data_IF_103459469955
#
_entry.id   IF_103459469955
#
_cell.length_a   1.000
_cell.length_b   1.000
_cell.length_c   1.000
_cell.angle_alpha   90.00
_cell.angle_beta   90.00
_cell.angle_gamma   90.00
#
_symmetry.space_group_name_H-M   'P 1'
#
loop_
_entity.id
_entity.type
_entity.pdbx_description
1 polymer ?
#
# COMPACT_ATOMS: atom_id res chain seq x y z
N UNK A 1 -4.00 -8.87 14.65
CA UNK A 1 -3.91 -7.40 13.37
C UNK A 1 -5.44 -7.20 13.36
N UNK A 2 -6.17 -6.50 13.55
CA UNK A 2 -7.69 -6.21 13.27
C UNK A 2 -7.69 -5.65 11.83
N UNK A 3 -8.44 -6.73 10.65
CA UNK A 3 -8.05 -5.69 9.33
C UNK A 3 -9.52 -5.46 8.99
N UNK A 4 -9.43 -4.25 7.51
CA UNK A 4 -10.68 -4.27 7.22
C UNK A 4 -10.50 -4.11 5.74
N UNK A 5 -11.90 -4.28 5.09
CA UNK A 5 -11.96 -3.67 3.46
C UNK A 5 -12.12 -2.08 3.35
N UNK A 6 -12.83 -1.53 4.10
CA UNK A 6 -13.56 -0.27 4.68
C UNK A 6 -11.69 0.86 4.69
N UNK A 7 -11.52 1.22 3.44
CA UNK A 7 -10.18 1.43 3.35
C UNK A 7 -10.48 3.07 3.42
N UNK A 8 -9.76 3.93 3.92
CA UNK A 8 -9.33 5.54 3.97
C UNK A 8 -9.40 5.86 2.19
N UNK A 9 -9.68 7.23 2.35
CA UNK A 9 -9.42 7.50 0.83
C UNK A 9 -8.13 7.64 0.40
N UNK A 10 -7.28 7.69 0.91
CA UNK A 10 -6.01 7.74 0.30
C UNK A 10 -5.72 6.19 -0.08
N UNK A 11 -5.79 5.36 0.76
CA UNK A 11 -6.01 3.78 1.17
C UNK A 11 -6.67 3.17 -0.65
N UNK A 12 -7.98 3.99 -0.23
CA UNK A 12 -9.01 3.26 -0.92
C UNK A 12 -8.52 3.86 -2.51
N UNK A 13 -8.19 5.09 -3.31
CA UNK A 13 -7.20 5.76 -3.87
C UNK A 13 -5.84 4.65 -4.52
N UNK A 14 -5.36 4.22 -3.77
CA UNK A 14 -3.70 3.59 -4.17
C UNK A 14 -4.25 1.86 -4.24
N UNK A 15 -5.60 1.44 -3.88
CA UNK A 15 -5.58 0.41 -3.96
C UNK A 15 -6.35 0.09 -5.54
N UNK A 16 -7.36 0.88 -6.09
CA UNK A 16 -8.14 1.41 -7.36
C UNK A 16 -6.52 0.92 -8.39
N UNK A 17 -5.58 1.60 -8.06
CA UNK A 17 -4.73 1.87 -9.02
C UNK A 17 -3.88 0.28 -9.01
N UNK A 18 -2.82 -0.25 -7.85
CA UNK A 18 -2.56 -1.30 -7.61
C UNK A 18 -3.20 -2.68 -7.82
N UNK A 19 -4.21 -2.70 -7.45
CA UNK A 19 -5.23 -4.02 -7.62
C UNK A 19 -4.81 -4.74 -8.81
N UNK A 20 -5.15 -3.94 -10.28
CA UNK A 20 -5.33 -4.41 -11.72
C UNK A 20 -3.52 -5.45 -11.67
N UNK A 21 -2.98 -4.53 -11.09
CA UNK A 21 -1.51 -5.27 -11.33
C UNK A 21 -1.38 -6.71 -10.49
N UNK A 22 -2.19 -7.07 -9.42
CA UNK A 22 -1.89 -8.43 -8.48
C UNK A 22 -2.77 -9.33 -9.33
N UNK A 23 -2.23 -10.42 -8.48
CA UNK A 23 -3.20 -11.64 -9.21
C UNK A 23 -4.59 -11.23 -8.41
N UNK A 24 -6.00 -11.72 -8.84
CA UNK A 24 -7.64 -11.78 -8.87
C UNK A 24 -7.83 -12.02 -7.26
N UNK A 25 -6.54 -12.80 -6.84
CA UNK A 25 -7.06 -13.51 -5.29
C UNK A 25 -6.57 -12.56 -4.15
N UNK A 26 -5.79 -11.04 -4.87
CA UNK A 26 -5.17 -10.50 -3.99
C UNK A 26 -5.97 -9.38 -3.39
N UNK A 27 -6.17 -9.64 -2.26
CA UNK A 27 -7.30 -8.18 -2.04
C UNK A 27 -6.36 -6.76 -1.18
N UNK A 28 -6.90 -5.71 -1.16
CA UNK A 28 -6.53 -4.54 -0.24
C UNK A 28 -7.35 -4.83 1.26
N UNK A 29 -6.69 -4.27 2.00
CA UNK A 29 -7.02 -4.39 3.44
C UNK A 29 -6.69 -3.13 3.93
N UNK A 30 -7.22 -2.41 5.09
CA UNK A 30 -5.86 -1.48 6.14
C UNK A 30 -6.52 -2.33 7.23
N UNK A 31 -5.54 -1.62 8.28
CA UNK A 31 -5.23 -1.81 9.52
C UNK A 31 -5.49 -0.87 10.30
N UNK A 32 -5.70 -1.22 12.01
CA UNK A 32 -6.33 0.41 12.76
C UNK A 32 -5.31 1.22 12.83
N UNK A 33 -3.89 1.17 12.47
CA UNK A 33 -3.04 1.89 12.04
C UNK A 33 -3.08 2.99 10.71
N UNK A 34 -3.42 2.53 9.75
CA UNK A 34 -3.99 3.08 8.95
C UNK A 34 -2.86 1.96 7.33
N UNK A 35 -2.22 1.54 7.90
CA UNK A 35 -1.54 0.56 7.13
C UNK A 35 -2.46 -0.19 6.00
N UNK A 36 -1.90 -0.15 4.51
CA UNK A 36 -2.59 -0.96 3.64
C UNK A 36 -1.69 -1.88 3.17
N UNK A 37 -2.66 -3.42 3.96
CA UNK A 37 -2.14 -4.17 3.55
C UNK A 37 -2.78 -5.17 1.70
N UNK A 38 -2.03 -5.26 0.70
CA UNK A 38 -2.55 -6.04 -0.32
C UNK A 38 -2.48 -7.57 0.38
N UNK A 39 -3.27 -8.22 0.42
CA UNK A 39 -2.91 -10.26 1.03
C UNK A 39 -3.99 -10.78 -0.08
N UNK A 40 -2.98 -11.82 -0.04
CA UNK A 40 -2.96 -12.94 -1.13
C UNK A 40 -2.80 -14.59 -0.58
N UNK A 41 -2.74 -15.38 -1.40
CA UNK A 41 -2.03 -16.86 -0.97
C UNK A 41 -0.59 -16.42 -0.94
N UNK A 42 -0.16 -16.81 0.09
CA UNK A 42 1.56 -17.15 -0.20
C UNK A 42 1.80 -18.65 0.52
N UNK A 43 2.63 -18.95 -0.58
CA UNK A 43 3.39 -20.37 -0.45
C UNK A 43 4.10 -20.77 0.82
N UNK A 44 3.32 -21.70 1.56
CA UNK A 44 4.13 -22.00 3.21
C UNK A 44 4.25 -23.83 3.21
N UNK A 45 4.60 -24.31 3.17
CA UNK A 45 5.60 -25.70 3.51
C UNK A 45 4.24 -26.57 3.89
N UNK A 46 3.62 -25.91 5.09
CA UNK A 46 2.13 -26.71 5.60
C UNK A 46 1.10 -26.34 5.47
N UNK A 47 1.04 -25.38 4.90
CA UNK A 47 -0.66 -24.81 4.27
C UNK A 47 -0.41 -24.02 3.12
N UNK A 48 -0.75 -24.95 2.27
CA UNK A 48 -1.03 -24.37 0.60
C UNK A 48 -2.39 -23.16 0.66
N UNK A 49 -3.15 -23.22 1.77
CA UNK A 49 -4.11 -21.66 1.47
C UNK A 49 -3.79 -21.08 2.55
N UNK A 50 -2.63 -20.54 2.50
CA UNK A 50 -2.12 -19.49 3.63
C UNK A 50 -2.31 -18.30 2.59
N UNK A 51 -2.90 -17.06 3.59
CA UNK A 51 -2.85 -15.97 3.16
C UNK A 51 -2.54 -15.06 4.15
N UNK A 52 -1.13 -14.19 3.32
CA UNK A 52 -0.32 -12.95 4.29
C UNK A 52 -0.20 -12.29 3.14
N UNK A 53 0.65 -11.06 3.84
CA UNK A 53 0.61 -9.64 3.32
C UNK A 53 1.77 -9.69 2.41
N UNK A 54 1.10 -9.52 0.92
CA UNK A 54 2.07 -9.25 -0.37
C UNK A 54 2.93 -8.73 -0.25
N UNK A 55 2.51 -7.04 -0.18
CA UNK A 55 2.79 -5.59 0.12
C UNK A 55 1.77 -4.93 1.06
N UNK A 56 2.82 -4.43 2.09
CA UNK A 56 2.49 -3.21 3.03
C UNK A 56 2.63 -2.07 2.64
N UNK A 57 1.64 -0.71 2.82
CA UNK A 57 2.19 0.42 2.52
C UNK A 57 1.73 1.26 3.76
N UNK A 58 2.88 2.15 4.26
CA UNK A 58 2.48 2.71 5.33
C UNK A 58 2.94 4.45 5.17
N UNK A 59 2.06 5.25 5.37
CA UNK A 59 2.80 6.59 5.54
C UNK A 59 2.88 7.18 6.54
N UNK A 60 4.55 7.98 6.70
CA UNK A 60 5.16 8.36 7.65
C UNK A 60 3.95 9.64 8.45
N UNK A 61 4.23 9.97 9.63
CA UNK A 61 3.68 10.70 10.19
C UNK A 61 3.06 12.23 9.63
N UNK A 62 4.64 12.46 9.18
CA UNK A 62 4.64 14.01 8.89
C UNK A 62 4.34 14.31 7.64
N UNK A 63 3.91 13.22 6.69
CA UNK A 63 2.97 12.92 5.51
C UNK A 63 1.52 13.16 6.00
N UNK A 64 1.28 12.03 6.70
CA UNK A 64 -0.37 12.32 7.26
C UNK A 64 -0.55 13.75 7.82
N UNK A 65 0.09 14.38 8.40
CA UNK A 65 0.02 15.66 9.08
C UNK A 65 0.02 16.98 7.58
N UNK A 66 1.15 16.50 6.72
CA UNK A 66 0.89 17.61 5.34
C UNK A 66 -0.48 17.38 4.70
N UNK A 67 -1.04 16.05 4.41
CA UNK A 67 -2.03 16.16 4.04
C UNK A 67 -3.86 16.22 4.85
N UNK A 68 -3.66 16.23 6.43
CA UNK A 68 -4.34 16.89 7.13
C UNK A 68 -4.47 18.53 6.99
N UNK A 69 -3.39 18.78 6.86
CA UNK A 69 -3.32 20.51 6.70
C UNK A 69 -3.04 21.43 5.57
N UNK A 70 -3.13 20.48 4.27
CA UNK A 70 -3.13 20.80 2.78
C UNK A 70 -4.31 21.59 2.50
N UNK A 71 -4.59 22.81 1.46
CA UNK A 71 -5.76 22.76 0.96
C UNK A 71 -5.77 21.71 0.17
N UNK A 72 -7.41 21.83 -0.31
CA UNK A 72 -8.04 20.81 -0.64
C UNK A 72 -6.81 20.18 -2.33
N UNK A 73 -6.69 21.62 -3.46
CA UNK A 73 -5.43 21.63 -3.89
C UNK A 73 -4.07 21.01 -3.78
N UNK A 74 -3.65 21.16 -3.14
CA UNK A 74 -2.43 20.76 -2.43
C UNK A 74 -2.81 19.33 -1.89
N UNK A 75 -3.67 19.11 -1.49
CA UNK A 75 -3.85 17.84 -1.00
C UNK A 75 -3.89 16.91 -1.91
N UNK A 76 -4.71 17.16 -3.17
CA UNK A 76 -4.79 16.48 -4.31
C UNK A 76 -3.06 15.72 -5.01
N UNK A 77 -3.04 17.23 -5.40
CA UNK A 77 -1.10 17.24 -5.60
C UNK A 77 -0.18 16.34 -4.68
N UNK A 78 -0.39 16.13 -3.91
CA UNK A 78 1.02 15.41 -2.80
C UNK A 78 -0.15 13.99 -2.54
N UNK A 79 -1.50 13.94 -2.85
CA UNK A 79 -2.00 11.95 -2.73
C UNK A 79 -1.42 11.53 -4.39
N UNK A 80 -1.82 12.18 -5.42
CA UNK A 80 -1.30 11.64 -6.60
C UNK A 80 0.08 11.43 -6.78
N UNK A 81 1.36 12.36 -6.22
CA UNK A 81 2.50 12.30 -6.27
C UNK A 81 2.90 11.01 -5.48
N UNK A 82 2.39 11.17 -4.21
CA UNK A 82 2.72 9.32 -3.17
C UNK A 82 2.03 8.69 -3.91
N UNK A 83 0.89 8.18 -4.52
CA UNK A 83 0.19 7.53 -5.28
C UNK A 83 1.23 7.21 -6.19
N UNK A 84 1.87 7.91 -7.32
CA UNK A 84 2.28 7.23 -8.12
C UNK A 84 3.68 6.80 -7.72
N UNK A 85 4.74 7.42 -7.30
CA UNK A 85 5.88 6.88 -6.43
C UNK A 85 5.71 5.98 -5.50
N UNK A 86 5.13 5.70 -4.87
CA UNK A 86 5.01 4.24 -4.16
C UNK A 86 4.23 3.44 -5.15
N UNK A 87 3.35 3.54 -6.02
CA UNK A 87 3.18 2.21 -6.89
C UNK A 87 3.92 2.09 -8.31
N UNK A 88 5.30 3.10 -8.35
CA UNK A 88 5.98 2.94 -8.69
C UNK A 88 6.79 2.05 -8.03
N UNK A 89 6.97 2.09 -6.86
CA UNK A 89 8.34 1.64 -6.09
C UNK A 89 8.18 -0.24 -6.47
N UNK A 90 6.72 -0.05 -5.69
CA UNK A 90 5.77 -1.69 -5.65
C UNK A 90 5.76 -2.51 -6.95
N UNK A 91 5.92 -1.68 -8.09
CA UNK A 91 5.90 -2.06 -9.23
C UNK A 91 7.33 -2.56 -9.99
N UNK A 92 8.28 -2.30 -9.39
CA UNK A 92 9.75 -2.65 -10.28
C UNK A 92 10.38 -3.77 -8.77
N UNK A 93 9.99 -3.67 -7.65
CA UNK A 93 10.42 -4.60 -6.16
C UNK A 93 9.37 -5.36 -6.21
N UNK A 94 8.15 -5.67 -6.53
CA UNK A 94 6.97 -6.76 -6.41
C UNK A 94 7.62 -7.85 -7.40
N UNK A 95 8.12 -8.71 -6.92
CA UNK A 95 7.74 -10.55 -7.54
C UNK A 95 6.97 -11.51 -7.27
N UNK A 96 6.16 -11.47 -7.91
CA UNK A 96 4.86 -12.52 -7.30
C UNK A 96 5.19 -14.20 -7.32
N UNK A 97 6.25 -14.11 -7.56
CA UNK A 97 7.16 -15.74 -7.72
C UNK A 97 8.54 -15.95 -6.46
N UNK A 98 8.37 -14.63 -5.28
CA UNK A 98 9.21 -14.53 -4.67
C UNK A 98 8.93 -13.83 -3.12
N UNK A 99 7.56 -13.98 -3.12
CA UNK A 99 6.86 -13.53 -1.96
C UNK A 99 7.28 -14.57 -0.76
N UNK A 100 8.04 -14.18 -0.15
CA UNK A 100 8.66 -14.39 1.57
C UNK A 100 7.88 -14.25 2.56
N UNK A 101 8.11 -14.84 3.69
CA UNK A 101 7.48 -14.65 4.87
C UNK A 101 7.61 -13.29 5.36
N UNK A 102 8.04 -12.17 4.69
CA UNK A 102 8.08 -11.05 4.82
C UNK A 102 7.15 -10.24 3.78
N UNK A 103 6.34 -9.21 4.05
CA UNK A 103 5.59 -8.10 3.11
C UNK A 103 6.79 -7.47 2.34
N UNK A 104 6.81 -7.16 1.15
CA UNK A 104 7.44 -5.84 0.13
C UNK A 104 6.85 -4.82 1.38
N UNK A 105 7.42 -4.31 1.96
CA UNK A 105 7.19 -2.93 3.23
C UNK A 105 7.17 -1.53 2.14
N UNK A 106 6.60 -0.68 2.20
CA UNK A 106 6.77 0.31 1.40
C UNK A 106 6.87 1.81 2.12
N UNK A 107 7.08 2.88 2.53
CA UNK A 107 7.09 3.80 3.50
C UNK A 107 6.75 4.80 2.59
N UNK A 108 5.64 5.85 2.29
CA UNK A 108 5.30 6.98 1.80
C UNK A 108 5.90 8.13 2.60
N UNK A 109 7.26 8.99 2.10
CA UNK A 109 7.93 9.55 3.25
C UNK A 109 7.40 11.09 2.86
N UNK A 110 8.33 12.10 3.26
CA UNK A 110 8.37 13.68 2.95
C UNK A 110 9.20 13.71 1.25
N UNK A 111 9.67 12.75 1.20
CA UNK A 111 11.12 12.76 0.03
C UNK A 111 10.19 12.51 -1.45
N UNK A 112 9.14 10.90 -0.78
CA UNK A 112 8.25 10.61 -2.04
C UNK A 112 7.10 11.63 -2.26
N UNK A 113 7.21 12.99 -1.70
CA UNK A 113 5.86 13.87 -2.04
C UNK A 113 6.88 14.84 -2.81
N UNK A 114 8.27 15.23 -2.83
CA UNK A 114 9.06 16.11 -3.29
C UNK A 114 9.55 15.51 -4.47
N UNK A 115 9.80 14.71 -4.48
CA UNK A 115 10.41 13.85 -6.11
C UNK A 115 9.51 14.52 -7.03
N UNK A 116 10.86 15.13 -8.12
CA UNK A 116 10.52 15.64 -9.14
C UNK A 116 11.45 14.88 -10.32
#
# INVERSE_FOLDING_TARGET
MTLTTSLNEFNKRFADVMLPFFSADIEAMEDAYGMLCFRGPIPVPNNPAHVGTHVAVTLEKEVTEALASATPVVREEITQHLIDNLAWQIRIQYDPAKIGPYALDIVGTMASVTAR
#
